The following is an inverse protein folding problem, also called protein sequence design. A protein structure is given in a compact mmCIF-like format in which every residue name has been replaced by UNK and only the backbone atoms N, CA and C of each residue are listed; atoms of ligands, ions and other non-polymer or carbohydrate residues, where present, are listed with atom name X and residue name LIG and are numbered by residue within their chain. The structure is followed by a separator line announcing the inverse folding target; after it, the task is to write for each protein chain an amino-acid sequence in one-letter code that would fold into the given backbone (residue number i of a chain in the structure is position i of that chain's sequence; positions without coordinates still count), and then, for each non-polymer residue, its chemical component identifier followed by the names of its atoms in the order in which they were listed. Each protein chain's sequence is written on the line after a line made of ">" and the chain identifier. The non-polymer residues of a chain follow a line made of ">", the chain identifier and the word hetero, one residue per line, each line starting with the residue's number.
data_IF_548078288535
#
_entry.id   IF_548078288535
#
_cell.length_a   1.000
_cell.length_b   1.000
_cell.length_c   1.000
_cell.angle_alpha   90.00
_cell.angle_beta   90.00
_cell.angle_gamma   90.00
#
_symmetry.space_group_name_H-M   'P 1'
#
loop_
_entity.id
_entity.type
_entity.pdbx_description
1 polymer ?
#
# COMPACT_ATOMS: atom_id res chain seq x y z
N UNK A 1 -0.66 -17.84 -37.67
CA UNK A 1 -1.31 -18.44 -35.91
C UNK A 1 -0.73 -18.00 -35.27
N UNK A 2 0.66 -17.81 -35.10
CA UNK A 2 1.55 -17.84 -33.56
C UNK A 2 1.85 -16.17 -33.26
N UNK A 3 1.21 -15.47 -34.32
CA UNK A 3 0.80 -13.82 -33.78
C UNK A 3 -0.30 -13.73 -32.90
N UNK A 4 -1.53 -14.29 -32.73
CA UNK A 4 -2.81 -15.05 -32.24
C UNK A 4 -2.08 -15.30 -30.84
N UNK A 5 -1.72 -16.40 -30.51
CA UNK A 5 -1.45 -17.34 -29.39
C UNK A 5 0.10 -16.46 -28.76
N UNK A 6 0.56 -15.75 -29.27
CA UNK A 6 1.47 -14.85 -28.54
C UNK A 6 0.65 -13.73 -27.80
N UNK A 7 -0.21 -12.86 -28.57
CA UNK A 7 -0.90 -12.12 -28.29
C UNK A 7 -1.87 -12.70 -26.91
N UNK A 8 -2.36 -13.08 -26.75
CA UNK A 8 -3.06 -14.14 -26.33
C UNK A 8 -2.30 -14.27 -24.85
N UNK A 9 -1.52 -14.63 -24.54
CA UNK A 9 -0.11 -14.76 -23.72
C UNK A 9 -0.25 -13.78 -23.20
N UNK A 10 0.30 -13.16 -24.07
CA UNK A 10 0.71 -11.58 -23.06
C UNK A 10 -0.52 -10.65 -22.80
N UNK A 11 -1.58 -10.59 -23.59
CA UNK A 11 -2.60 -10.30 -22.25
C UNK A 11 -2.64 -11.19 -21.50
N UNK A 12 -3.28 -12.28 -21.33
CA UNK A 12 -3.51 -13.17 -19.83
C UNK A 12 -2.48 -12.79 -18.54
N UNK A 13 -1.13 -12.29 -19.57
CA UNK A 13 0.56 -12.47 -18.22
C UNK A 13 0.19 -10.34 -17.98
N UNK A 14 -0.33 -9.84 -18.85
CA UNK A 14 -0.99 -8.58 -18.18
C UNK A 14 -1.96 -8.47 -17.37
N UNK A 15 -2.69 -9.05 -17.54
CA UNK A 15 -3.87 -8.95 -16.55
C UNK A 15 -3.23 -9.99 -15.42
N UNK A 16 -2.90 -10.90 -15.59
CA UNK A 16 -2.54 -11.96 -14.30
C UNK A 16 -1.75 -10.71 -13.26
N UNK A 17 -0.49 -9.94 -13.93
CA UNK A 17 0.31 -8.50 -13.16
C UNK A 17 -0.72 -7.57 -12.64
N UNK A 18 -1.75 -6.87 -13.36
CA UNK A 18 -2.64 -6.40 -12.88
C UNK A 18 -3.37 -7.06 -11.47
N UNK A 19 -3.98 -8.22 -11.76
CA UNK A 19 -4.88 -8.62 -10.71
C UNK A 19 -3.86 -8.75 -9.38
N UNK A 20 -2.74 -9.42 -9.80
CA UNK A 20 -1.30 -9.34 -8.50
C UNK A 20 -1.25 -8.21 -7.90
N UNK A 21 -0.60 -7.32 -8.61
CA UNK A 21 -1.00 -5.96 -8.10
C UNK A 21 -1.57 -5.26 -7.43
N UNK A 22 -3.24 -5.11 -7.99
CA UNK A 22 -4.20 -4.64 -7.54
C UNK A 22 -4.41 -5.59 -6.08
N UNK A 23 -4.19 -7.07 -5.59
CA UNK A 23 -4.61 -8.13 -4.72
C UNK A 23 -3.46 -7.55 -3.33
N UNK A 24 -2.20 -7.46 -4.07
CA UNK A 24 -0.96 -7.01 -3.39
C UNK A 24 -1.17 -5.06 -2.20
N UNK A 25 -1.72 -4.62 -3.70
CA UNK A 25 -2.29 -3.03 -2.86
C UNK A 25 -3.54 -3.20 -1.28
N UNK A 26 -4.53 -4.24 -2.51
CA UNK A 26 -5.31 -4.43 -1.10
C UNK A 26 -5.14 -5.51 -0.05
N UNK A 27 -4.27 -5.87 0.01
CA UNK A 27 -3.69 -6.87 1.13
C UNK A 27 -2.95 -5.49 2.51
N UNK A 28 -1.96 -4.94 1.65
CA UNK A 28 -1.19 -3.32 2.11
C UNK A 28 -2.14 -2.75 3.33
N UNK A 29 -3.52 -2.06 2.34
CA UNK A 29 -4.51 -1.63 3.32
C UNK A 29 -5.18 -2.50 4.49
N UNK A 30 -5.29 -3.71 4.12
CA UNK A 30 -5.78 -4.63 5.07
C UNK A 30 -4.97 -4.39 6.29
N UNK A 31 -3.53 -4.56 5.94
CA UNK A 31 -2.68 -4.47 7.40
C UNK A 31 -2.21 -3.38 7.67
N UNK A 32 -2.56 -2.13 7.15
CA UNK A 32 -2.28 -0.94 7.76
C UNK A 32 -3.52 -0.41 8.63
N UNK A 33 -4.92 -0.80 7.88
CA UNK A 33 -6.30 -0.41 8.78
C UNK A 33 -6.72 -1.60 9.81
N UNK A 34 -6.17 -2.53 10.04
CA UNK A 34 -5.98 -3.72 11.21
C UNK A 34 -4.77 -3.01 12.22
N UNK A 35 -3.55 -2.41 11.95
CA UNK A 35 -2.40 -1.73 12.43
C UNK A 35 -2.81 -0.66 13.52
N UNK A 36 -4.17 0.28 13.05
CA UNK A 36 -4.82 0.89 13.77
C UNK A 36 -5.91 0.64 14.70
N UNK A 37 -6.92 -0.45 14.53
CA UNK A 37 -7.47 -0.52 15.52
C UNK A 37 -7.66 -2.24 14.80
N UNK A 38 -8.46 -3.37 15.72
CA UNK A 38 -9.12 -4.44 15.67
C UNK A 38 -10.09 -3.60 14.29
N UNK A 39 -10.75 -4.22 13.29
CA UNK A 39 -12.23 -3.99 12.93
C UNK A 39 -12.62 -5.48 12.01
N UNK A 40 -14.48 -5.27 11.81
CA UNK A 40 -14.55 -5.91 11.08
C UNK A 40 -14.84 -5.87 9.69
N UNK A 41 -14.75 -6.55 8.79
CA UNK A 41 -14.82 -6.48 7.17
C UNK A 41 -15.23 -5.53 6.43
N UNK A 42 -16.42 -5.21 6.83
CA UNK A 42 -17.28 -4.08 6.82
C UNK A 42 -16.47 -2.67 7.07
N UNK A 43 -15.68 -2.71 7.80
CA UNK A 43 -15.08 -1.06 8.73
C UNK A 43 -14.30 -1.04 7.81
N UNK A 44 -13.59 -2.06 7.43
CA UNK A 44 -12.46 -2.36 6.44
C UNK A 44 -12.82 -1.40 4.86
N UNK A 45 -13.62 -2.02 4.06
CA UNK A 45 -14.15 -1.72 3.36
C UNK A 45 -14.58 0.03 3.48
N UNK A 46 -15.25 0.21 4.53
CA UNK A 46 -15.61 1.88 4.34
C UNK A 46 -14.62 2.60 4.74
N UNK A 47 -13.32 2.40 5.70
CA UNK A 47 -12.35 3.09 5.78
C UNK A 47 -11.69 3.05 4.41
N UNK A 48 -11.35 2.33 3.33
CA UNK A 48 -10.81 2.27 2.27
C UNK A 48 -11.65 3.09 1.29
N UNK A 49 -12.87 2.65 1.29
CA UNK A 49 -13.90 4.13 0.15
C UNK A 49 -13.38 5.17 1.11
N UNK A 50 -13.22 5.86 2.13
CA UNK A 50 -13.35 6.96 3.24
C UNK A 50 -11.95 7.63 2.48
N UNK A 51 -10.90 6.67 2.64
CA UNK A 51 -9.62 7.13 2.79
C UNK A 51 -9.26 7.18 0.82
N UNK A 52 -10.04 6.44 -0.23
CA UNK A 52 -10.14 7.24 -1.27
C UNK A 52 -10.92 8.23 -2.08
N UNK A 53 -11.49 8.78 -1.07
CA UNK A 53 -12.45 9.75 -1.04
C UNK A 53 -13.97 9.61 -1.86
N UNK A 54 -14.51 8.33 -1.37
CA UNK A 54 -15.48 7.48 -2.40
C UNK A 54 -15.39 7.24 -3.66
N UNK A 55 -14.07 6.99 -4.53
CA UNK A 55 -13.80 6.64 -5.81
C UNK A 55 -13.39 5.17 -5.78
N UNK A 56 -13.21 4.52 -4.36
CA UNK A 56 -13.31 3.41 -4.75
C UNK A 56 -13.18 2.25 -3.60
N UNK A 57 -14.40 1.45 -3.49
CA UNK A 57 -14.81 0.18 -2.58
C UNK A 57 -14.65 -0.72 -3.00
N UNK A 58 -13.72 -2.21 -2.51
CA UNK A 58 -13.56 -3.51 -2.36
C UNK A 58 -14.81 -3.67 -2.29
N UNK A 59 -15.17 -4.61 -3.29
CA UNK A 59 -16.29 -5.70 -3.23
C UNK A 59 -16.15 -6.81 -2.34
N UNK A 60 -16.94 -6.95 -1.40
CA UNK A 60 -16.93 -8.16 -0.60
C UNK A 60 -16.79 -9.59 -1.01
N UNK A 61 -16.81 -9.74 -2.32
CA UNK A 61 -16.28 -11.20 -2.87
C UNK A 61 -15.08 -10.65 -3.10
N UNK A 62 -14.38 -9.78 -2.79
CA UNK A 62 -12.91 -9.56 -2.90
C UNK A 62 -11.88 -9.47 -1.53
N UNK A 63 -12.89 -8.28 -0.70
CA UNK A 63 -12.57 -8.85 0.77
C UNK A 63 -12.10 -9.59 1.91
N UNK A 64 -13.52 -10.30 1.65
CA UNK A 64 -13.66 -11.98 2.54
C UNK A 64 -12.29 -12.77 2.19
N UNK A 65 -12.99 -12.84 1.24
CA UNK A 65 -11.73 -14.16 0.50
C UNK A 65 -10.31 -14.19 0.66
N UNK A 66 -9.90 -12.57 0.39
CA UNK A 66 -8.32 -12.12 1.36
C UNK A 66 -8.07 -12.20 2.65
N UNK A 67 -9.30 -11.73 3.69
CA UNK A 67 -9.39 -12.04 4.57
C UNK A 67 -9.27 -13.63 5.09
N UNK A 68 -10.02 -14.24 4.31
CA UNK A 68 -9.75 -15.97 4.71
C UNK A 68 -8.14 -16.43 4.81
N UNK A 69 -8.04 -16.07 3.09
CA UNK A 69 -6.67 -15.88 3.22
C UNK A 69 -5.49 -15.71 4.22
N UNK A 70 -5.52 -13.87 4.60
CA UNK A 70 -4.69 -13.94 5.62
C UNK A 70 -4.58 -14.68 7.09
N UNK A 71 -6.01 -15.22 7.18
CA UNK A 71 -6.33 -16.09 8.58
C UNK A 71 -5.48 -17.26 8.31
N UNK A 72 -5.29 -17.80 7.16
CA UNK A 72 -5.09 -18.81 7.06
C UNK A 72 -3.49 -18.97 6.87
N UNK A 73 -3.11 -17.89 6.65
CA UNK A 73 -1.01 -17.54 6.27
C UNK A 73 -0.85 -16.94 7.68
N UNK A 74 -2.13 -16.97 8.44
CA UNK A 74 -1.44 -16.46 9.99
C UNK A 74 -1.04 -14.97 10.44
N UNK A 75 -1.52 -14.24 9.52
CA UNK A 75 -0.99 -12.80 9.60
C UNK A 75 -2.13 -11.72 9.83
N UNK A 76 -3.33 -12.55 10.47
CA UNK A 76 -4.64 -11.86 11.19
C UNK A 76 -5.20 -13.03 11.88
N UNK A 77 -6.08 -12.91 12.88
CA UNK A 77 -6.63 -13.58 13.87
C UNK A 77 -7.61 -12.85 14.35
N UNK A 78 -9.08 -13.74 14.39
CA UNK A 78 -10.38 -13.28 15.06
C UNK A 78 -10.16 -13.19 16.30
N UNK A 79 -10.58 -11.49 16.69
CA UNK A 79 -10.24 -10.95 17.96
C UNK A 79 -11.23 -11.71 18.91
N UNK A 80 -12.27 -10.52 18.08
CA UNK A 80 -13.82 -11.27 18.84
C UNK A 80 -14.97 -11.45 17.93
N UNK A 81 -16.02 -11.76 18.34
CA UNK A 81 -17.29 -12.24 17.33
C UNK A 81 -18.21 -10.89 18.05
N UNK A 82 -18.47 -9.71 17.63
CA UNK A 82 -19.39 -8.69 17.65
C UNK A 82 -21.15 -9.28 17.48
N UNK A 83 -21.99 -9.35 18.14
CA UNK A 83 -23.63 -9.02 17.77
C UNK A 83 -23.86 -7.97 17.34
N UNK A 84 -24.32 -7.95 15.88
CA UNK A 84 -25.50 -7.07 14.96
C UNK A 84 -27.05 -6.79 15.92
N UNK A 85 -27.11 -6.20 16.93
CA UNK A 85 -28.26 -6.05 17.56
C UNK A 85 -29.06 -7.40 17.82
N UNK A 86 -30.70 -7.32 17.88
CA UNK A 86 -31.53 -8.50 18.92
C UNK A 86 -31.74 -9.71 17.33
N UNK A 87 -31.67 -8.95 16.26
CA UNK A 87 -31.53 -10.05 15.44
C UNK A 87 -30.88 -9.91 14.29
N UNK A 88 -29.44 -9.64 14.61
CA UNK A 88 -28.63 -9.56 12.98
C UNK A 88 -27.53 -10.95 14.01
N UNK A 89 -26.48 -11.13 12.42
CA UNK A 89 -25.68 -11.88 12.55
C UNK A 89 -24.29 -11.86 13.74
N UNK A 90 -23.36 -12.30 13.64
CA UNK A 90 -22.27 -12.29 14.45
C UNK A 90 -21.07 -11.55 13.54
N UNK A 91 -20.74 -10.67 13.58
CA UNK A 91 -19.51 -9.92 12.91
C UNK A 91 -18.29 -10.07 14.03
N UNK A 92 -16.73 -10.75 12.74
CA UNK A 92 -15.72 -11.42 12.70
C UNK A 92 -15.12 -9.86 12.97
N UNK A 93 -14.51 -9.95 14.38
CA UNK A 93 -13.51 -8.47 13.97
C UNK A 93 -12.53 -9.35 14.19
N UNK A 94 -11.41 -8.76 13.00
CA UNK A 94 -10.25 -9.01 12.45
C UNK A 94 -8.76 -8.32 13.39
N UNK A 95 -8.00 -8.89 14.30
CA UNK A 95 -6.16 -8.19 14.84
C UNK A 95 -5.32 -8.88 13.96
N UNK A 96 -4.31 -8.47 13.69
CA UNK A 96 -3.00 -8.36 13.13
C UNK A 96 -2.35 -9.53 14.23
N UNK A 97 -1.62 -10.67 13.94
CA UNK A 97 -0.88 -11.39 14.72
C UNK A 97 0.31 -10.75 14.17
N UNK A 98 1.56 -11.06 15.17
CA UNK A 98 2.92 -11.27 15.15
C UNK A 98 3.57 -11.02 13.75
N UNK A 99 2.93 -12.32 12.75
CA UNK A 99 3.40 -12.45 11.86
C UNK A 99 2.75 -11.24 10.64
N UNK A 100 1.65 -10.92 10.63
CA UNK A 100 0.72 -9.79 10.47
C UNK A 100 1.52 -8.19 10.54
N UNK A 101 2.08 -7.77 11.83
CA UNK A 101 2.93 -6.98 12.14
C UNK A 101 4.50 -6.59 11.09
N UNK A 102 5.04 -8.07 11.28
CA UNK A 102 6.16 -8.04 10.28
C UNK A 102 5.80 -8.01 9.16
N UNK A 103 4.91 -8.53 8.28
CA UNK A 103 4.66 -8.75 6.82
C UNK A 103 4.42 -6.84 6.81
N UNK A 104 3.79 -6.17 7.56
CA UNK A 104 3.17 -4.52 7.72
C UNK A 104 4.46 -3.96 7.59
N UNK A 105 5.78 -4.46 8.65
CA UNK A 105 7.11 -3.74 8.57
C UNK A 105 7.44 -4.06 7.28
N UNK A 106 7.70 -5.35 6.25
CA UNK A 106 8.55 -5.30 4.96
C UNK A 106 8.06 -4.73 4.25
N UNK A 107 6.46 -4.50 4.03
CA UNK A 107 5.64 -3.94 2.89
C UNK A 107 6.34 -2.47 2.98
N UNK A 108 5.97 -1.78 4.30
CA UNK A 108 6.65 -0.23 4.55
C UNK A 108 7.94 -0.32 4.09
N UNK A 109 9.54 -1.10 4.14
CA UNK A 109 10.44 -0.84 3.78
C UNK A 109 10.52 -1.41 2.45
N UNK A 110 9.76 -2.24 1.13
CA UNK A 110 9.36 -2.13 -0.04
C UNK A 110 9.44 -0.71 -0.46
N UNK A 111 8.11 -0.22 0.14
CA UNK A 111 7.80 0.82 -0.73
C UNK A 111 9.08 1.89 -0.78
N UNK A 112 9.44 1.94 0.72
CA UNK A 112 10.39 3.33 0.78
C UNK A 112 11.53 2.99 -0.61
N UNK A 113 11.65 1.60 -0.40
CA UNK A 113 13.09 1.29 -1.27
C UNK A 113 12.59 1.25 -3.13
N UNK A 114 11.44 1.12 -3.07
CA UNK A 114 10.66 1.53 -4.39
C UNK A 114 10.57 3.02 -5.13
N UNK A 115 10.48 3.68 -3.92
CA UNK A 115 10.03 5.45 -3.69
C UNK A 115 11.29 5.98 -3.97
N UNK A 116 12.60 5.23 -2.99
CA UNK A 116 13.42 5.90 -3.41
C UNK A 116 14.81 5.56 -4.47
N UNK A 117 14.23 4.67 -5.24
CA UNK A 117 14.72 4.26 -6.63
C UNK A 117 14.13 5.44 -8.13
N UNK A 118 12.75 5.39 -7.42
CA UNK A 118 12.15 6.31 -8.33
C UNK A 118 12.65 7.79 -8.44
N UNK A 119 13.19 8.20 -7.43
CA UNK A 119 13.18 9.58 -6.73
C UNK A 119 14.42 9.51 -6.99
N UNK A 120 15.24 9.07 -7.41
CA UNK A 120 17.15 8.94 -7.57
C UNK A 120 16.74 8.98 -9.32
N UNK A 121 15.64 8.07 -9.92
CA UNK A 121 15.94 8.07 -11.37
C UNK A 121 14.78 9.95 -11.86
N UNK A 122 13.95 9.76 -11.44
CA UNK A 122 13.11 11.05 -12.05
C UNK A 122 14.16 12.69 -11.42
N UNK A 123 13.67 12.44 -10.25
CA UNK A 123 14.90 14.05 -9.87
C UNK A 123 16.37 13.90 -9.80
N UNK A 124 16.90 13.11 -9.42
CA UNK A 124 18.42 13.65 -9.22
C UNK A 124 18.68 12.75 -11.11
N UNK A 125 18.25 12.38 -11.62
CA UNK A 125 18.60 12.27 -13.13
C UNK A 125 17.99 12.97 -13.46
N UNK A 126 17.30 13.78 -13.21
CA UNK A 126 16.49 15.22 -13.66
C UNK A 126 17.44 16.26 -13.96
N UNK A 127 17.65 16.58 -12.09
CA UNK A 127 18.48 17.36 -12.03
C UNK A 127 20.73 17.35 -12.69
N UNK A 128 20.84 16.19 -12.79
CA UNK A 128 22.03 15.93 -13.68
C UNK A 128 21.83 16.69 -15.47
N UNK A 129 20.30 16.13 -15.97
CA UNK A 129 20.24 16.24 -17.21
C UNK A 129 20.45 17.80 -17.06
N UNK A 130 19.35 18.05 -16.67
CA UNK A 130 19.45 19.47 -16.52
C UNK A 130 20.99 20.73 -16.53
N UNK A 131 21.90 20.42 -15.75
CA UNK A 131 23.59 20.74 -15.55
C UNK A 131 24.07 20.52 -16.69
N UNK A 132 24.06 19.33 -17.66
CA UNK A 132 24.12 18.84 -18.61
C UNK A 132 24.07 19.70 -19.86
N UNK A 133 22.88 20.54 -19.61
CA UNK A 133 22.14 21.33 -20.80
C UNK A 133 22.76 22.57 -20.52
N UNK A 134 22.94 22.82 -19.50
CA UNK A 134 23.36 24.47 -18.81
C UNK A 134 22.80 25.16 -18.24
N UNK A 135 21.74 24.27 -17.52
CA UNK A 135 21.01 25.12 -16.40
C UNK A 135 21.19 25.05 -15.31
N UNK A 136 21.88 25.56 -14.85
CA UNK A 136 22.94 25.50 -13.52
C UNK A 136 22.10 26.36 -12.48
N UNK A 137 21.52 27.24 -12.50
CA UNK A 137 20.71 28.19 -11.62
C UNK A 137 19.56 27.20 -11.07
N UNK A 138 18.66 26.69 -12.50
CA UNK A 138 17.60 25.59 -11.96
C UNK A 138 17.68 24.58 -10.99
N UNK A 139 18.93 23.73 -11.71
CA UNK A 139 19.40 22.78 -11.44
C UNK A 139 19.36 23.12 -10.23
N UNK A 140 20.06 23.81 -9.47
CA UNK A 140 20.77 24.36 -7.94
C UNK A 140 19.46 24.46 -7.01
N UNK A 141 18.07 25.32 -7.94
CA UNK A 141 17.17 25.44 -7.02
C UNK A 141 16.18 24.45 -6.70
N UNK A 142 16.36 23.60 -7.51
CA UNK A 142 15.62 22.15 -7.24
C UNK A 142 16.28 21.65 -6.32
N UNK A 143 17.61 21.47 -6.13
CA UNK A 143 18.98 20.83 -5.14
C UNK A 143 18.26 21.49 -3.50
N UNK A 144 18.05 22.90 -3.43
CA UNK A 144 18.11 23.86 -2.71
C UNK A 144 16.42 23.26 -1.72
N UNK A 145 15.45 23.23 -2.61
CA UNK A 145 14.36 22.84 -2.16
C UNK A 145 13.94 21.38 -2.10
N UNK A 146 15.23 20.49 -2.34
CA UNK A 146 15.23 18.87 -1.74
C UNK A 146 15.69 18.73 -0.64
N UNK A 147 16.58 19.94 -0.13
CA UNK A 147 17.48 19.96 0.45
C UNK A 147 16.37 20.36 1.97
N UNK A 148 15.61 21.31 1.84
CA UNK A 148 15.09 21.63 2.47
C UNK A 148 13.49 20.55 2.84
N UNK A 149 13.34 20.02 1.91
CA UNK A 149 11.88 18.96 2.01
C UNK A 149 12.82 17.63 2.96
N UNK A 150 14.27 17.29 2.84
CA UNK A 150 14.92 16.09 3.16
C UNK A 150 14.95 16.84 4.92
N UNK A 151 15.28 17.96 4.87
CA UNK A 151 15.44 18.34 6.60
C UNK A 151 13.99 18.40 7.39
N UNK A 152 12.94 19.17 6.67
CA UNK A 152 11.70 18.49 6.33
C UNK A 152 11.20 17.03 7.51
N UNK A 153 11.75 16.52 6.76
CA UNK A 153 10.91 15.13 6.64
C UNK A 153 12.28 14.48 8.30
N UNK A 154 13.36 14.75 8.20
CA UNK A 154 14.26 14.21 8.91
C UNK A 154 13.65 14.73 10.24
N UNK A 155 13.24 16.12 10.74
CA UNK A 155 12.05 16.39 12.09
C UNK A 155 11.31 15.62 12.38
N UNK A 156 10.31 15.59 11.38
CA UNK A 156 9.20 14.86 11.09
C UNK A 156 9.25 13.40 12.22
N UNK A 157 10.36 12.74 11.11
CA UNK A 157 10.79 10.96 11.53
C UNK A 157 11.37 11.35 13.06
N UNK A 158 12.13 12.18 13.53
CA UNK A 158 12.27 12.14 15.03
C UNK A 158 11.49 11.81 15.88
N UNK A 159 10.38 12.68 15.40
CA UNK A 159 9.25 12.15 16.71
C UNK A 159 8.32 10.94 16.25
N UNK A 160 8.49 10.01 15.92
CA UNK A 160 8.04 8.91 14.95
C UNK A 160 9.19 7.90 15.99
N UNK A 161 10.26 8.39 15.62
CA UNK A 161 11.42 7.30 16.30
C UNK A 161 12.11 7.49 17.78
N UNK A 162 11.29 8.45 18.81
CA UNK A 162 11.26 8.70 19.55
C UNK A 162 10.66 8.48 20.49
N UNK A 163 9.48 7.86 20.00
CA UNK A 163 8.26 6.63 20.91
C UNK A 163 9.02 5.05 21.18
#
# INVERSE_FOLDING_TARGET
>A
MVSNFMKIQEDEETQLKGAKAYRESLLYLVLRILAEKPSHGYEIMKKIEEMTHGRWKPAAGTLYPLLDNMQNEGLIEIKSYEQEGVRGGKKIVYSLTFNGWLMLKDQLINKISIYTSMINYIIMGGIDAMRRQGFENESEEVCNTLKEWLNKLDLELEGYCKK
#
